data_IF_071162763629
#
_entry.id   IF_071162763629
#
_cell.length_a   1.000
_cell.length_b   1.000
_cell.length_c   1.000
_cell.angle_alpha   90.00
_cell.angle_beta   90.00
_cell.angle_gamma   90.00
#
_symmetry.space_group_name_H-M   'P 1'
#
loop_
_entity.id
_entity.type
_entity.pdbx_description
1 polymer ?
#
# COMPACT_ATOMS: atom_id res chain seq x y z
N UNK A 1 23.62 16.28 0.95
CA UNK A 1 22.77 15.35 2.37
C UNK A 1 23.55 13.97 2.82
N UNK A 2 23.17 13.28 3.51
CA UNK A 2 23.33 12.29 4.16
C UNK A 2 22.20 11.49 4.85
N UNK A 3 21.47 10.20 4.64
CA UNK A 3 21.12 9.73 5.36
C UNK A 3 21.27 8.47 5.68
N UNK A 4 21.09 8.33 6.98
CA UNK A 4 21.04 7.17 8.11
C UNK A 4 19.82 6.49 8.49
N UNK A 5 19.44 5.29 8.10
CA UNK A 5 18.08 4.70 8.19
C UNK A 5 18.42 3.12 8.87
N UNK A 6 17.72 3.09 9.90
CA UNK A 6 18.14 1.99 10.71
C UNK A 6 16.45 1.35 11.25
N UNK A 7 16.84 -0.01 10.39
CA UNK A 7 15.08 -0.68 10.68
C UNK A 7 15.62 -1.85 11.33
N UNK A 8 14.86 -2.10 12.37
CA UNK A 8 14.30 -3.13 13.09
C UNK A 8 13.23 -3.92 13.13
N UNK A 9 13.42 -5.48 12.90
CA UNK A 9 11.75 -5.93 12.42
C UNK A 9 11.63 -7.35 13.12
N UNK A 10 10.43 -7.45 13.98
CA UNK A 10 9.94 -8.62 14.46
C UNK A 10 8.67 -8.78 13.41
N UNK A 11 8.33 -10.45 13.19
CA UNK A 11 7.54 -11.00 12.34
C UNK A 11 7.10 -12.03 13.34
N UNK A 12 6.09 -12.58 12.92
CA UNK A 12 5.17 -13.76 13.83
C UNK A 12 4.43 -14.05 12.66
N UNK A 13 4.39 -15.86 12.32
CA UNK A 13 3.06 -16.21 11.17
C UNK A 13 2.76 -17.68 12.27
N UNK A 14 0.91 -17.61 12.16
CA UNK A 14 0.53 -18.68 12.27
C UNK A 14 -0.29 -19.05 11.39
N UNK A 15 -0.02 -20.32 11.09
CA UNK A 15 -0.39 -21.27 10.28
C UNK A 15 -1.32 -22.62 10.60
N UNK A 16 -2.94 -22.34 10.39
CA UNK A 16 -3.58 -23.73 11.14
C UNK A 16 -4.31 -23.93 9.82
N UNK A 17 -5.18 -25.14 9.72
CA UNK A 17 -5.68 -25.51 8.34
C UNK A 17 -6.82 -24.81 7.57
N UNK A 18 -7.04 -23.86 8.28
CA UNK A 18 -7.98 -22.61 7.88
C UNK A 18 -7.93 -21.62 7.76
N UNK A 19 -6.85 -21.00 8.81
CA UNK A 19 -6.53 -19.93 9.11
C UNK A 19 -5.08 -19.29 8.74
N UNK A 20 -4.44 -18.55 8.26
CA UNK A 20 -3.38 -18.07 8.35
C UNK A 20 -3.38 -16.44 8.36
N UNK A 21 -2.58 -16.09 9.78
CA UNK A 21 -2.69 -15.02 10.33
C UNK A 21 -0.85 -14.62 10.72
N UNK A 22 -0.80 -13.11 10.26
CA UNK A 22 1.07 -12.49 10.19
C UNK A 22 0.55 -11.22 10.39
N UNK A 23 1.78 -11.29 11.60
CA UNK A 23 1.51 -9.77 12.19
C UNK A 23 2.93 -9.69 12.49
N UNK A 24 3.50 -8.21 12.01
CA UNK A 24 4.85 -7.76 11.57
C UNK A 24 4.69 -6.51 12.70
N UNK A 25 6.15 -5.92 13.21
CA UNK A 25 6.74 -4.33 13.93
C UNK A 25 7.64 -4.01 13.25
N UNK A 26 7.83 -3.23 12.61
CA UNK A 26 8.92 -2.02 12.36
C UNK A 26 9.27 -1.21 12.78
N UNK A 27 10.37 -1.12 13.46
CA UNK A 27 10.62 0.29 14.20
C UNK A 27 11.67 0.88 12.65
N UNK A 28 11.50 1.95 12.51
CA UNK A 28 12.68 3.00 11.91
C UNK A 28 12.77 3.89 12.12
N UNK A 29 14.52 3.76 12.33
CA UNK A 29 14.92 5.49 12.61
C UNK A 29 15.48 6.34 11.76
N UNK A 30 15.67 7.21 11.19
CA UNK A 30 15.86 7.95 10.42
C UNK A 30 16.63 9.26 10.63
N UNK A 31 17.85 9.47 10.50
CA UNK A 31 18.44 10.48 10.69
C UNK A 31 19.33 11.32 9.62
N UNK A 32 18.80 12.73 8.86
CA UNK A 32 19.29 13.02 8.29
C UNK A 32 20.78 14.36 8.29
N UNK A 33 21.44 14.41 7.89
CA UNK A 33 22.71 15.08 8.10
C UNK A 33 22.98 16.18 6.75
N UNK A 34 23.10 17.16 6.60
CA UNK A 34 23.34 18.19 5.44
C UNK A 34 24.41 18.91 6.14
N UNK A 35 25.12 19.03 5.16
CA UNK A 35 26.66 20.11 4.78
C UNK A 35 26.35 21.69 5.28
N UNK A 36 25.29 21.85 4.69
CA UNK A 36 24.68 23.26 4.65
C UNK A 36 23.24 23.60 5.04
N UNK A 37 23.18 24.52 5.90
CA UNK A 37 21.62 24.62 6.06
C UNK A 37 21.33 23.64 7.24
N UNK A 38 19.66 23.88 7.45
CA UNK A 38 19.18 22.79 8.57
C UNK A 38 18.83 21.38 7.93
N UNK A 39 19.13 20.48 8.38
CA UNK A 39 19.10 19.31 8.20
C UNK A 39 17.18 19.06 9.25
N UNK A 40 16.57 18.31 8.58
CA UNK A 40 15.16 17.84 9.06
C UNK A 40 15.45 17.02 10.55
N UNK A 41 14.61 16.87 10.91
CA UNK A 41 15.08 16.44 12.78
C UNK A 41 14.83 14.78 12.03
N UNK A 42 15.57 14.03 13.34
CA UNK A 42 15.51 12.65 13.26
C UNK A 42 14.46 12.39 13.63
N UNK A 43 13.74 11.29 13.18
CA UNK A 43 12.54 10.23 13.25
C UNK A 43 12.69 9.06 13.43
N UNK A 44 11.84 8.74 14.77
CA UNK A 44 11.99 7.02 14.97
C UNK A 44 10.41 6.89 14.73
N UNK A 45 10.04 5.71 14.40
CA UNK A 45 8.29 5.56 13.72
C UNK A 45 8.29 4.21 13.62
N UNK A 46 6.86 3.68 14.67
CA UNK A 46 6.46 1.93 14.64
C UNK A 46 5.55 2.05 13.76
N UNK A 47 5.96 0.75 13.07
CA UNK A 47 4.65 0.35 11.89
C UNK A 47 4.40 -0.67 12.04
N UNK A 48 3.38 -1.17 12.78
CA UNK A 48 2.63 -2.46 12.69
C UNK A 48 1.85 -3.08 11.60
N UNK A 49 1.87 -3.99 11.27
CA UNK A 49 0.93 -4.61 10.46
C UNK A 49 0.36 -5.96 10.70
N UNK A 50 -0.48 -6.68 10.25
CA UNK A 50 -1.49 -7.38 10.65
C UNK A 50 -2.10 -7.53 9.29
N UNK A 51 -2.04 -9.12 9.15
CA UNK A 51 -2.37 -9.95 7.70
C UNK A 51 -3.01 -11.38 8.46
N UNK A 52 -4.35 -11.85 7.61
CA UNK A 52 -5.10 -12.55 8.44
C UNK A 52 -6.02 -12.88 6.64
N UNK A 53 -5.90 -14.57 6.62
CA UNK A 53 -6.24 -14.97 5.74
C UNK A 53 -7.20 -15.97 5.94
N UNK A 54 -8.46 -16.41 5.75
CA UNK A 54 -9.66 -17.47 6.22
C UNK A 54 -10.25 -18.15 5.29
N UNK A 55 -9.98 -19.62 5.10
CA UNK A 55 -10.82 -20.22 4.57
C UNK A 55 -11.99 -21.24 4.90
N UNK A 56 -12.92 -20.86 4.55
CA UNK A 56 -14.69 -21.16 5.09
C UNK A 56 -14.49 -22.56 4.79
N UNK A 57 -13.87 -23.08 3.98
CA UNK A 57 -14.25 -24.10 3.17
C UNK A 57 -12.98 -24.86 3.32
N UNK A 58 -13.08 -26.66 3.34
CA UNK A 58 -12.27 -27.00 3.41
C UNK A 58 -11.28 -27.24 2.04
N UNK A 59 -12.12 -27.35 0.93
CA UNK A 59 -11.35 -27.50 -0.63
C UNK A 59 -10.85 -26.06 -0.96
N UNK A 60 -10.74 -24.81 0.16
CA UNK A 60 -9.88 -23.83 0.08
C UNK A 60 -10.44 -23.40 -1.29
N UNK A 61 -11.61 -23.51 -1.24
CA UNK A 61 -12.41 -22.64 -2.52
C UNK A 61 -12.49 -21.19 -2.81
N UNK A 62 -12.48 -20.45 -1.64
CA UNK A 62 -12.79 -19.12 -1.33
C UNK A 62 -11.96 -18.91 0.06
N UNK A 63 -10.84 -18.00 -0.02
CA UNK A 63 -10.24 -16.76 0.82
C UNK A 63 -11.09 -15.53 1.15
N UNK A 64 -10.93 -15.63 2.31
CA UNK A 64 -11.67 -14.22 2.81
C UNK A 64 -9.55 -13.61 3.51
N UNK A 65 -9.66 -12.31 2.99
CA UNK A 65 -8.54 -11.65 3.70
C UNK A 65 -8.55 -10.66 4.14
N UNK A 66 -8.14 -9.89 5.29
CA UNK A 66 -7.88 -8.54 5.70
C UNK A 66 -6.45 -8.17 5.62
N UNK A 67 -6.14 -6.99 5.61
CA UNK A 67 -4.80 -6.27 6.36
C UNK A 67 -5.43 -5.40 6.76
N UNK A 68 -4.68 -4.67 8.19
CA UNK A 68 -4.13 -3.97 8.63
C UNK A 68 -3.12 -3.26 8.79
N UNK A 69 -2.48 -1.98 8.37
CA UNK A 69 -0.91 -1.40 8.83
C UNK A 69 -0.87 0.19 8.73
N UNK A 70 0.08 0.37 9.33
CA UNK A 70 0.91 1.30 9.63
C UNK A 70 1.96 1.69 8.55
N UNK A 71 2.04 2.34 7.15
CA UNK A 71 3.28 2.59 6.97
C UNK A 71 3.69 4.63 6.95
N UNK A 72 4.60 4.72 6.23
CA UNK A 72 5.44 6.10 6.90
C UNK A 72 6.59 6.09 6.27
N UNK A 73 6.65 7.40 5.08
CA UNK A 73 7.49 7.81 4.50
C UNK A 73 8.32 8.71 4.56
N UNK A 74 9.57 9.16 5.07
CA UNK A 74 10.66 10.16 5.08
C UNK A 74 10.33 11.19 3.33
N UNK A 75 10.42 12.57 3.85
CA UNK A 75 10.29 12.93 2.21
C UNK A 75 11.85 12.77 1.86
N UNK A 76 11.72 12.76 0.73
CA UNK A 76 13.33 13.00 -0.38
C UNK A 76 13.84 13.95 -0.14
N UNK A 77 15.27 13.59 -0.55
CA UNK A 77 16.14 14.78 -0.61
C UNK A 77 15.87 15.93 -1.64
N UNK A 78 14.86 15.72 -2.85
CA UNK A 78 14.72 16.57 -3.60
C UNK A 78 13.12 17.65 -2.77
N UNK A 79 12.36 17.12 -2.64
CA UNK A 79 11.24 17.47 -1.29
C UNK A 79 11.68 18.38 -0.33
N UNK A 80 12.78 17.62 0.66
CA UNK A 80 13.45 18.99 1.14
C UNK A 80 14.64 20.29 1.07
N UNK A 81 14.99 19.75 0.31
CA UNK A 81 16.52 20.47 -0.27
C UNK A 81 16.75 20.88 -1.49
N UNK A 82 15.69 20.48 -2.81
CA UNK A 82 16.08 20.93 -3.54
C UNK A 82 15.57 22.70 -4.13
N UNK A 83 16.39 23.35 -4.80
CA UNK A 83 17.12 24.63 -4.47
C UNK A 83 15.74 25.76 -4.82
N UNK A 84 15.11 25.67 -5.65
CA UNK A 84 13.79 26.39 -5.88
C UNK A 84 12.46 25.96 -5.39
N UNK A 85 12.26 24.00 -5.27
CA UNK A 85 10.91 24.03 -4.98
C UNK A 85 11.01 23.23 -3.07
N UNK A 86 12.71 22.82 -2.86
CA UNK A 86 12.49 21.82 -1.30
C UNK A 86 11.80 22.47 -0.50
N UNK A 87 10.94 21.98 0.58
CA UNK A 87 10.91 22.71 2.01
C UNK A 87 11.64 21.51 3.10
N UNK A 88 12.33 21.90 4.04
CA UNK A 88 12.96 21.58 4.90
C UNK A 88 12.10 21.26 6.40
N UNK A 89 11.10 21.99 6.21
CA UNK A 89 10.30 21.96 7.14
C UNK A 89 9.22 20.81 7.23
N UNK A 90 9.42 20.07 6.13
CA UNK A 90 7.99 18.68 5.98
C UNK A 90 8.21 18.18 6.71
N UNK A 91 7.07 17.26 7.01
CA UNK A 91 6.45 16.33 7.91
C UNK A 91 6.90 14.81 7.35
N UNK A 92 7.14 14.21 7.64
CA UNK A 92 6.93 12.64 6.95
C UNK A 92 5.35 11.78 6.58
N UNK A 93 5.34 11.67 6.03
CA UNK A 93 3.77 10.77 5.72
C UNK A 93 3.41 9.72 6.33
N UNK A 94 2.22 10.08 6.99
CA UNK A 94 2.18 8.52 7.75
C UNK A 94 0.90 7.96 7.28
N UNK A 95 0.44 6.73 7.02
CA UNK A 95 -0.67 5.95 6.80
C UNK A 95 -1.15 5.13 7.45
N UNK A 96 -2.48 4.81 7.54
CA UNK A 96 -3.51 3.98 8.06
C UNK A 96 -4.22 2.96 7.08
N UNK A 97 -3.68 1.57 6.65
CA UNK A 97 -4.12 0.77 5.53
C UNK A 97 -5.35 -0.28 5.81
N UNK A 98 -6.26 -0.05 5.43
CA UNK A 98 -7.39 -1.47 5.60
C UNK A 98 -7.55 -2.17 4.28
N UNK A 99 -7.55 -3.21 4.31
CA UNK A 99 -8.19 -4.10 3.17
C UNK A 99 -9.17 -5.28 3.62
N UNK A 100 -10.14 -5.62 2.92
CA UNK A 100 -10.75 -6.54 3.19
C UNK A 100 -11.09 -7.29 1.29
N UNK A 101 -10.73 -8.67 1.65
CA UNK A 101 -10.65 -9.08 0.15
C UNK A 101 -11.22 -10.70 -0.13
N UNK A 102 -11.65 -11.04 -1.14
CA UNK A 102 -11.90 -12.15 -1.24
C UNK A 102 -11.38 -12.93 -2.75
N UNK A 103 -10.84 -14.29 -2.73
CA UNK A 103 -10.47 -15.09 -3.56
C UNK A 103 -10.93 -16.15 -3.61
N UNK A 104 -11.83 -16.34 -4.72
CA UNK A 104 -12.39 -17.74 -5.46
C UNK A 104 -11.49 -18.36 -6.68
N UNK A 105 -10.91 -19.38 -6.20
CA UNK A 105 -10.43 -20.28 -7.07
C UNK A 105 -10.66 -21.33 -7.07
N UNK A 106 -10.86 -22.13 -8.45
CA UNK A 106 -11.92 -23.10 -8.88
C UNK A 106 -11.29 -23.33 -9.90
N UNK A 107 -10.66 -25.11 -9.83
CA UNK A 107 -10.58 -25.69 -11.24
C UNK A 107 -10.99 -26.70 -11.49
N UNK A 108 -11.15 -27.40 -12.50
CA UNK A 108 -11.61 -28.09 -13.24
C UNK A 108 -11.15 -29.27 -14.05
N UNK A 109 -11.52 -30.65 -13.68
CA UNK A 109 -10.50 -32.20 -14.21
C UNK A 109 -10.54 -32.08 -15.73
N UNK A 110 -11.78 -31.36 -16.34
CA UNK A 110 -12.28 -32.01 -17.55
C UNK A 110 -13.21 -30.92 -17.80
N UNK A 111 -13.20 -30.72 -19.37
CA UNK A 111 -14.11 -29.80 -20.12
C UNK A 111 -13.05 -28.37 -20.53
N UNK A 112 -13.53 -27.78 -21.36
CA UNK A 112 -12.87 -26.79 -21.89
C UNK A 112 -12.49 -25.61 -20.65
N UNK A 113 -12.83 -25.45 -19.62
CA UNK A 113 -12.38 -24.38 -18.97
C UNK A 113 -11.66 -25.51 -17.63
N UNK A 114 -10.68 -24.81 -17.31
CA UNK A 114 -9.26 -25.38 -16.95
C UNK A 114 -9.24 -24.43 -15.25
N UNK A 115 -9.52 -23.70 -15.38
CA UNK A 115 -9.61 -22.78 -14.10
C UNK A 115 -10.38 -21.31 -13.86
N UNK A 116 -10.66 -21.19 -13.16
CA UNK A 116 -11.56 -19.65 -12.59
C UNK A 116 -10.73 -19.03 -11.39
N UNK A 117 -9.99 -17.82 -11.52
CA UNK A 117 -9.70 -16.88 -10.11
C UNK A 117 -10.68 -15.79 -10.23
N UNK A 118 -11.36 -15.33 -9.01
CA UNK A 118 -12.04 -14.40 -9.25
C UNK A 118 -10.93 -13.51 -7.57
N UNK A 119 -11.10 -12.61 -7.78
CA UNK A 119 -10.79 -11.58 -6.53
C UNK A 119 -11.03 -10.14 -6.58
N UNK A 120 -11.80 -9.70 -5.37
CA UNK A 120 -12.25 -8.84 -5.20
C UNK A 120 -11.27 -8.52 -3.78
N UNK A 121 -11.13 -6.50 -3.82
CA UNK A 121 -10.40 -5.98 -2.82
C UNK A 121 -11.29 -4.53 -2.29
N UNK A 122 -11.57 -4.57 -1.28
CA UNK A 122 -12.67 -3.36 -0.82
C UNK A 122 -10.70 -2.79 -0.18
N UNK A 123 -10.55 -1.42 -0.02
CA UNK A 123 -9.50 -0.63 0.62
C UNK A 123 -9.96 0.93 1.31
N UNK A 124 -9.48 1.06 2.10
CA UNK A 124 -9.65 2.51 3.05
C UNK A 124 -8.86 3.09 3.69
N UNK A 125 -7.93 3.95 3.30
CA UNK A 125 -6.94 4.55 3.79
C UNK A 125 -6.64 5.67 4.42
N UNK A 126 -5.73 5.83 5.32
CA UNK A 126 -5.97 7.52 5.80
C UNK A 126 -4.55 7.94 5.61
N UNK A 127 -4.22 8.95 4.74
CA UNK A 127 -3.14 9.39 5.06
C UNK A 127 -2.83 10.57 5.75
N UNK A 128 -2.01 10.88 6.71
CA UNK A 128 -1.50 12.24 7.21
C UNK A 128 -0.07 13.09 6.68
N UNK A 129 -0.06 13.85 7.11
CA UNK A 129 1.33 15.31 6.08
C UNK A 129 1.23 14.43 4.27
N UNK A 130 0.46 14.49 3.92
CA UNK A 130 0.33 14.15 2.59
C UNK A 130 1.33 14.96 1.78
N UNK A 131 2.54 14.46 1.40
CA UNK A 131 3.65 15.47 0.47
C UNK A 131 3.17 15.41 -0.99
N UNK A 132 2.86 16.99 -0.78
CA UNK A 132 2.63 17.26 -2.30
C UNK A 132 3.30 18.52 -3.07
N UNK A 133 3.55 18.59 -4.37
CA UNK A 133 4.15 19.66 -4.93
C UNK A 133 2.82 20.81 -5.16
N UNK A 134 2.52 22.06 -4.65
CA UNK A 134 2.01 23.36 -4.70
C UNK A 134 2.14 24.00 -5.43
N UNK A 135 1.40 25.00 -6.72
CA UNK A 135 2.31 25.87 -7.29
C UNK A 135 2.17 27.36 -6.10
N UNK A 136 3.01 28.25 -6.07
CA UNK A 136 3.44 29.16 -5.17
C UNK A 136 3.44 30.38 -6.06
N UNK A 137 2.27 31.07 -6.11
CA UNK A 137 1.81 32.47 -6.75
C UNK A 137 1.61 32.27 -8.05
N UNK A 138 1.44 33.53 -8.83
CA UNK A 138 1.20 33.55 -10.75
C UNK A 138 2.84 33.38 -11.29
N UNK A 139 3.73 32.99 -10.70
CA UNK A 139 4.98 32.90 -11.25
C UNK A 139 5.77 31.28 -11.35
N UNK A 140 4.56 31.17 -11.76
CA UNK A 140 5.22 28.94 -12.11
C UNK A 140 6.00 28.74 -11.13
N UNK A 141 6.18 29.02 -10.08
CA UNK A 141 6.86 28.62 -9.04
C UNK A 141 6.14 27.32 -8.05
N UNK A 142 7.04 26.54 -8.13
CA UNK A 142 6.11 25.02 -7.05
C UNK A 142 6.91 25.18 -5.55
N UNK A 143 6.21 24.67 -4.60
CA UNK A 143 6.76 24.19 -3.35
C UNK A 143 6.46 23.10 -2.59
N UNK A 144 7.20 22.27 -2.32
CA UNK A 144 6.49 21.51 -1.52
C UNK A 144 6.04 21.45 -0.02
N UNK A 145 4.81 20.93 0.26
CA UNK A 145 3.93 20.84 1.29
C UNK A 145 3.76 19.67 1.68
N UNK A 146 3.21 19.54 3.06
CA UNK A 146 2.16 18.75 3.55
C UNK A 146 0.57 19.10 3.32
N UNK A 147 -0.21 17.99 2.81
CA UNK A 147 -1.25 18.41 2.70
C UNK A 147 -2.01 17.88 4.77
N UNK A 148 -2.70 18.37 5.20
CA UNK A 148 -3.07 17.75 6.44
C UNK A 148 -3.31 16.04 6.82
N UNK A 149 -4.77 15.82 5.61
CA UNK A 149 -5.33 14.47 5.87
C UNK A 149 -6.21 14.23 4.29
N UNK A 150 -6.15 12.92 3.81
CA UNK A 150 -6.26 12.62 2.55
C UNK A 150 -7.17 10.81 2.84
N UNK A 151 -8.15 10.74 2.33
CA UNK A 151 -8.94 9.98 2.32
C UNK A 151 -8.94 9.16 0.72
N UNK A 152 -8.39 8.13 1.28
CA UNK A 152 -8.40 7.26 -0.54
C UNK A 152 -9.03 6.14 0.44
N UNK A 153 -10.37 5.47 -0.36
CA UNK A 153 -10.98 4.26 -0.80
C UNK A 153 -11.17 4.08 -2.14
N UNK A 154 -11.45 2.67 -2.57
CA UNK A 154 -11.47 2.15 -3.46
C UNK A 154 -11.78 0.73 -3.49
N UNK A 155 -12.12 0.23 -4.72
CA UNK A 155 -12.46 -1.82 -5.08
C UNK A 155 -11.30 -1.70 -6.35
N UNK A 156 -10.60 -2.65 -6.00
CA UNK A 156 -9.78 -3.64 -7.07
C UNK A 156 -10.39 -5.13 -7.68
N UNK A 157 -10.66 -5.19 -8.66
CA UNK A 157 -11.05 -6.53 -8.96
C UNK A 157 -10.65 -7.35 -10.24
N UNK A 158 -10.26 -8.37 -10.09
CA UNK A 158 -9.78 -9.35 -11.04
C UNK A 158 -10.68 -10.29 -11.34
N UNK A 159 -10.52 -11.04 -12.55
CA UNK A 159 -11.15 -12.11 -13.33
C UNK A 159 -9.97 -12.80 -14.00
N UNK A 160 -9.40 -14.26 -14.08
CA UNK A 160 -9.00 -15.03 -14.59
C UNK A 160 -9.71 -15.86 -15.42
N UNK A 161 -9.88 -16.38 -16.20
CA UNK A 161 -10.17 -17.87 -16.93
C UNK A 161 -8.66 -18.58 -17.82
N UNK A 162 -8.65 -20.04 -17.03
CA UNK A 162 -8.00 -20.65 -18.37
C UNK A 162 -8.87 -21.53 -18.78
N UNK A 163 -8.27 -21.58 -19.97
CA UNK A 163 -9.18 -22.78 -21.48
C UNK A 163 -8.16 -23.57 -22.22
N UNK A 164 -8.74 -24.88 -21.82
CA UNK A 164 -8.16 -26.16 -23.20
C UNK A 164 -9.02 -25.96 -23.79
N UNK A 165 -9.09 -25.27 -24.90
CA UNK A 165 -9.86 -25.58 -26.26
C UNK A 165 -9.40 -26.90 -26.98
N UNK A 166 -8.30 -27.25 -27.15
CA UNK A 166 -7.83 -28.50 -27.59
C UNK A 166 -6.53 -29.41 -26.93
N UNK A 167 -6.39 -30.25 -27.53
CA UNK A 167 -4.81 -30.46 -26.86
C UNK A 167 -3.74 -29.71 -27.78
N UNK A 168 -2.85 -29.26 -26.62
CA UNK A 168 -1.97 -28.69 -26.75
C UNK A 168 -2.25 -27.42 -26.84
N UNK A 169 -3.70 -26.76 -26.44
CA UNK A 169 -4.08 -25.19 -26.63
C UNK A 169 -3.72 -24.65 -25.13
N UNK A 170 -3.73 -24.22 -24.84
CA UNK A 170 -3.64 -23.03 -23.27
C UNK A 170 -4.19 -21.79 -23.61
N UNK A 171 -4.70 -21.41 -22.90
CA UNK A 171 -5.31 -19.73 -23.59
C UNK A 171 -5.90 -19.38 -22.13
N UNK A 172 -5.01 -18.19 -21.44
CA UNK A 172 -5.51 -17.69 -20.47
C UNK A 172 -5.94 -16.04 -20.71
N UNK A 173 -7.32 -16.02 -20.22
CA UNK A 173 -7.98 -14.44 -20.13
C UNK A 173 -8.01 -13.79 -18.86
N UNK A 174 -7.97 -12.50 -18.92
CA UNK A 174 -7.60 -11.57 -17.74
C UNK A 174 -8.36 -10.80 -17.94
N UNK A 175 -8.83 -10.24 -16.83
CA UNK A 175 -9.61 -9.00 -16.57
C UNK A 175 -9.23 -8.37 -15.50
N UNK A 176 -8.93 -7.14 -15.33
CA UNK A 176 -8.71 -5.97 -14.17
C UNK A 176 -9.47 -4.86 -14.08
N UNK A 177 -10.29 -4.28 -12.92
CA UNK A 177 -10.59 -3.40 -13.01
C UNK A 177 -10.41 -2.45 -11.58
N UNK A 178 -9.74 -1.12 -11.55
CA UNK A 178 -9.85 -0.73 -10.64
C UNK A 178 -10.44 0.80 -9.96
N UNK A 179 -11.27 1.50 -9.12
CA UNK A 179 -11.85 2.40 -8.49
C UNK A 179 -11.06 3.01 -7.51
N UNK A 180 -11.03 4.10 -7.52
CA UNK A 180 -10.45 5.02 -6.61
C UNK A 180 -11.00 6.34 -6.36
N UNK A 181 -10.89 6.88 -5.23
CA UNK A 181 -11.52 7.93 -4.73
C UNK A 181 -10.73 8.60 -4.00
N UNK A 182 -9.84 9.78 -3.95
CA UNK A 182 -9.43 10.40 -2.81
C UNK A 182 -9.64 11.63 -2.98
N UNK A 183 -9.50 12.01 -1.44
CA UNK A 183 -10.12 13.37 -1.17
C UNK A 183 -9.20 13.88 0.11
N UNK A 184 -9.15 15.16 -0.14
CA UNK A 184 -8.75 16.08 0.50
C UNK A 184 -9.42 15.99 1.87
N UNK A 185 -9.12 15.84 3.41
CA UNK A 185 -10.03 16.02 4.07
C UNK A 185 -9.14 16.69 5.61
N UNK A 186 -8.14 18.05 5.25
CA UNK A 186 -7.46 18.48 6.14
C UNK A 186 -8.45 19.58 6.86
N UNK A 187 -9.52 20.69 5.98
CA UNK A 187 -10.21 21.09 6.98
C UNK A 187 -11.91 20.51 6.33
N UNK A 188 -12.72 20.61 7.58
CA UNK A 188 -14.14 20.00 7.20
C UNK A 188 -14.66 20.96 6.45
#
# INVERSE_FOLDING_TARGET
>A
PHRYSNFVSLATALTLSRIQAQASLVEQVVKDHVKYGASSSSRSTLTPAFFVNVYPFESKLLAVKALAKKSFRMPTFNDLYYADMGNSKLNPESALQYDLGFVLNKDWKQGVVDHLRLQVDGYYNTVHDKIVAYPKGQQFRWTMLNLGKVHIKGVDAMAEVGLEPAKDWKVTARLQYTYQDARDVTDP
#
